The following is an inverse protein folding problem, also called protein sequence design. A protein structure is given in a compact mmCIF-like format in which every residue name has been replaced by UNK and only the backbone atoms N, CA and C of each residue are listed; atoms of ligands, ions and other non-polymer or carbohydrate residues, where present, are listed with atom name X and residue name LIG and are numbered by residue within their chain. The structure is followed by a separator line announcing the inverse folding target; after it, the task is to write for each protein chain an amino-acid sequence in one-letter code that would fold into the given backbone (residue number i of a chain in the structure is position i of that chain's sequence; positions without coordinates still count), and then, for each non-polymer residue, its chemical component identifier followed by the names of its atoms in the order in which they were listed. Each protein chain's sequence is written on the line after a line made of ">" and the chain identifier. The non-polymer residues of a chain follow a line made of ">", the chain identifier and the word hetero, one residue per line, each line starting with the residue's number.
data_IF_741064917070
#
_entry.id   IF_741064917070
#
_cell.length_a   1.000
_cell.length_b   1.000
_cell.length_c   1.000
_cell.angle_alpha   90.00
_cell.angle_beta   90.00
_cell.angle_gamma   90.00
#
_symmetry.space_group_name_H-M   'P 1'
#
loop_
_entity.id
_entity.type
_entity.pdbx_description
1 polymer ?
#
# COMPACT_ATOMS: atom_id res chain seq x y z
N UNK A 1 22.31 -27.16 -4.37
CA UNK A 1 21.16 -25.99 -3.90
C UNK A 1 19.99 -26.37 -4.83
N UNK A 2 18.73 -26.10 -4.83
CA UNK A 2 17.18 -26.23 -5.69
C UNK A 2 17.95 -25.06 -6.28
N UNK A 3 16.97 -24.96 -7.64
CA UNK A 3 17.33 -24.33 -8.73
C UNK A 3 16.47 -23.01 -8.52
N UNK A 4 17.07 -22.26 -8.24
CA UNK A 4 16.41 -20.81 -7.93
C UNK A 4 15.63 -20.13 -9.06
N UNK A 5 16.13 -20.35 -10.03
CA UNK A 5 15.96 -19.72 -11.35
C UNK A 5 14.44 -19.14 -11.87
N UNK A 6 13.37 -20.10 -11.28
CA UNK A 6 12.19 -20.22 -11.47
C UNK A 6 11.45 -19.29 -10.67
N UNK A 7 12.35 -19.06 -9.40
CA UNK A 7 11.74 -17.74 -7.99
C UNK A 7 12.00 -16.37 -8.38
N UNK A 8 13.33 -16.45 -9.15
CA UNK A 8 13.59 -14.72 -9.52
C UNK A 8 12.37 -14.36 -10.43
N UNK A 9 11.66 -15.37 -11.50
CA UNK A 9 10.28 -14.58 -12.09
C UNK A 9 9.18 -14.31 -11.11
N UNK A 10 9.26 -14.53 -10.00
CA UNK A 10 8.42 -13.98 -8.86
C UNK A 10 9.10 -13.11 -8.00
N UNK A 11 10.00 -12.28 -8.11
CA UNK A 11 11.01 -11.09 -7.65
C UNK A 11 11.78 -11.82 -6.24
N UNK A 12 12.05 -13.10 -6.34
CA UNK A 12 13.29 -13.63 -5.38
C UNK A 12 14.41 -12.85 -5.80
N UNK A 13 15.84 -12.47 -4.97
CA UNK A 13 16.61 -11.90 -4.79
C UNK A 13 17.79 -12.09 -3.96
N UNK A 14 18.65 -11.21 -3.89
CA UNK A 14 20.19 -11.19 -2.99
C UNK A 14 19.30 -11.44 -2.07
N UNK A 15 18.30 -10.08 -1.66
CA UNK A 15 17.83 -9.70 -0.26
C UNK A 15 16.90 -11.22 0.36
N UNK A 16 16.65 -11.42 -0.52
CA UNK A 16 15.63 -12.61 0.03
C UNK A 16 16.48 -14.18 0.60
N UNK A 17 17.49 -13.90 -0.28
CA UNK A 17 18.12 -15.49 -0.47
C UNK A 17 19.04 -15.00 1.36
N UNK A 18 19.40 -13.61 1.23
CA UNK A 18 20.44 -12.95 2.83
C UNK A 18 19.31 -13.62 3.90
N UNK A 19 17.80 -12.91 3.66
CA UNK A 19 17.33 -13.00 5.01
C UNK A 19 17.12 -14.65 5.23
N UNK A 20 16.93 -15.84 4.14
CA UNK A 20 16.98 -17.34 4.20
C UNK A 20 17.81 -17.79 5.12
N UNK A 21 18.88 -17.15 4.30
CA UNK A 21 20.29 -17.83 4.75
C UNK A 21 20.63 -17.23 6.46
N UNK A 22 20.42 -16.62 6.97
CA UNK A 22 20.28 -15.67 8.67
C UNK A 22 19.28 -16.38 9.57
N UNK A 23 18.53 -17.35 8.96
CA UNK A 23 17.66 -17.72 9.29
C UNK A 23 17.73 -19.18 9.81
N UNK A 24 19.00 -20.17 9.44
CA UNK A 24 19.32 -21.25 9.29
C UNK A 24 18.89 -22.25 9.13
N UNK A 25 17.79 -22.50 7.68
CA UNK A 25 17.21 -23.54 7.80
C UNK A 25 17.80 -24.62 7.85
N UNK A 26 16.81 -25.53 8.13
CA UNK A 26 16.96 -27.36 8.08
C UNK A 26 17.27 -27.46 6.53
N UNK A 27 17.77 -28.67 6.65
CA UNK A 27 18.59 -29.33 4.73
C UNK A 27 17.21 -29.32 3.78
N UNK A 28 15.97 -29.36 4.80
CA UNK A 28 14.42 -29.81 4.04
C UNK A 28 14.29 -28.71 3.86
N UNK A 29 14.31 -27.41 4.21
CA UNK A 29 13.43 -26.45 4.44
C UNK A 29 13.76 -25.88 2.74
N UNK A 30 12.79 -24.81 2.32
CA UNK A 30 12.76 -24.24 0.77
C UNK A 30 12.05 -23.17 0.94
N UNK A 31 12.79 -22.19 -0.02
CA UNK A 31 11.77 -20.55 -0.06
C UNK A 31 10.48 -20.60 -0.75
N UNK A 32 9.76 -20.33 -0.82
CA UNK A 32 8.68 -20.44 -1.80
C UNK A 32 7.59 -18.86 -1.86
N UNK A 33 7.15 -18.18 -2.38
CA UNK A 33 6.15 -17.28 -2.55
C UNK A 33 4.70 -17.08 -2.21
N UNK A 34 4.14 -16.96 -1.20
CA UNK A 34 2.83 -17.12 -1.09
C UNK A 34 1.73 -16.14 -2.04
N UNK A 35 1.35 -17.15 -3.06
CA UNK A 35 0.31 -16.13 -4.34
C UNK A 35 -0.89 -16.29 -4.03
N UNK A 36 -1.54 -16.71 -3.13
CA UNK A 36 -3.23 -17.03 -2.71
C UNK A 36 -3.16 -17.88 -1.20
N UNK A 37 -4.55 -17.51 -0.60
CA UNK A 37 -5.11 -17.57 0.78
C UNK A 37 -5.88 -17.98 0.64
N UNK A 38 -6.78 -18.78 1.53
CA UNK A 38 -7.83 -19.80 1.46
C UNK A 38 -7.57 -19.84 2.89
N UNK A 39 -8.51 -19.16 3.61
CA UNK A 39 -8.54 -19.75 5.65
C UNK A 39 -7.38 -20.09 6.02
N UNK A 40 -6.68 -21.16 6.80
CA UNK A 40 -6.20 -22.16 6.71
C UNK A 40 -4.86 -22.51 6.20
N UNK A 41 -4.92 -22.20 4.70
CA UNK A 41 -4.24 -22.65 3.79
C UNK A 41 -3.73 -21.74 2.67
N UNK A 42 -2.29 -22.00 2.69
CA UNK A 42 -1.86 -21.23 1.45
C UNK A 42 -1.51 -22.11 -0.30
N UNK A 43 -2.35 -21.02 -0.24
CA UNK A 43 -1.29 -21.41 -2.46
C UNK A 43 -0.04 -20.94 -2.21
N UNK A 44 1.29 -21.62 -2.93
CA UNK A 44 2.50 -21.00 -2.75
C UNK A 44 3.37 -21.34 -3.94
N UNK A 45 4.36 -20.93 -4.36
CA UNK A 45 5.28 -21.04 -5.25
C UNK A 45 6.71 -21.48 -5.02
N UNK A 46 6.79 -22.71 -5.25
CA UNK A 46 8.46 -23.16 -5.55
C UNK A 46 9.00 -22.95 -6.71
N UNK A 47 10.54 -23.03 -6.84
CA UNK A 47 10.65 -23.41 -8.08
C UNK A 47 10.18 -24.31 -9.16
N UNK A 48 9.57 -25.62 -8.53
CA UNK A 48 9.24 -26.72 -9.63
C UNK A 48 7.61 -26.81 -9.55
N UNK A 49 7.04 -25.23 -9.30
CA UNK A 49 5.43 -25.69 -9.55
C UNK A 49 5.05 -25.02 -8.22
N UNK A 50 3.27 -25.27 -8.31
CA UNK A 50 2.50 -24.31 -6.69
C UNK A 50 2.62 -25.94 -6.27
N UNK A 51 2.11 -25.48 -4.60
CA UNK A 51 2.27 -26.30 -3.52
C UNK A 51 0.79 -25.37 -2.34
N UNK A 52 0.27 -26.63 -2.22
CA UNK A 52 -0.40 -26.11 -0.63
C UNK A 52 0.40 -26.21 0.26
N UNK A 53 0.47 -25.09 1.61
CA UNK A 53 0.96 -25.06 2.34
C UNK A 53 -0.07 -24.77 3.57
N UNK A 54 0.51 -25.18 4.84
CA UNK A 54 -0.53 -25.07 6.19
C UNK A 54 0.73 -24.74 7.27
N UNK A 55 0.58 -23.79 8.23
CA UNK A 55 1.32 -23.40 9.41
C UNK A 55 1.44 -24.89 10.24
N UNK A 56 3.06 -24.69 10.91
CA UNK A 56 3.98 -25.99 11.40
C UNK A 56 2.74 -24.97 12.68
N UNK A 57 2.11 -25.77 13.12
CA UNK A 57 1.63 -25.95 14.59
C UNK A 57 2.43 -25.62 16.06
N UNK A 58 3.72 -26.26 15.64
CA UNK A 58 4.37 -26.00 16.76
C UNK A 58 5.70 -25.65 16.78
N UNK A 59 6.15 -25.00 15.86
CA UNK A 59 7.36 -24.23 15.18
C UNK A 59 7.07 -22.81 14.57
N UNK A 60 5.66 -22.23 14.43
CA UNK A 60 5.69 -21.24 13.57
C UNK A 60 6.31 -20.16 14.47
N UNK A 61 7.46 -19.31 14.08
CA UNK A 61 7.27 -18.38 14.75
C UNK A 61 7.39 -17.02 13.61
N UNK A 62 6.25 -15.53 13.76
CA UNK A 62 6.27 -14.78 12.54
C UNK A 62 5.19 -14.19 12.77
N UNK A 63 4.96 -13.36 12.14
CA UNK A 63 3.75 -12.57 11.62
C UNK A 63 2.80 -13.44 10.80
N UNK A 64 1.60 -13.63 10.99
CA UNK A 64 0.95 -14.24 9.89
C UNK A 64 0.94 -14.12 8.22
N UNK A 65 1.10 -15.14 7.88
CA UNK A 65 1.67 -15.14 6.53
C UNK A 65 0.14 -14.64 5.59
N UNK A 66 0.74 -13.53 4.74
CA UNK A 66 -0.50 -13.27 3.47
C UNK A 66 -0.03 -13.55 1.85
N UNK A 67 -0.65 -13.42 1.51
CA UNK A 67 -0.50 -13.01 -0.27
C UNK A 67 0.55 -12.15 -0.74
N UNK A 68 1.50 -12.65 -1.09
CA UNK A 68 2.89 -11.56 -1.38
C UNK A 68 4.05 -12.25 -0.65
N UNK A 69 4.05 -12.77 0.25
CA UNK A 69 4.96 -13.13 1.74
C UNK A 69 5.68 -13.63 0.79
N UNK A 70 7.01 -13.62 0.88
CA UNK A 70 8.02 -15.01 0.91
C UNK A 70 8.25 -15.72 2.56
N UNK A 71 8.12 -16.92 2.47
CA UNK A 71 7.71 -17.98 3.41
C UNK A 71 8.84 -19.22 2.66
N UNK A 72 9.10 -19.88 4.37
CA UNK A 72 10.31 -20.96 4.50
C UNK A 72 9.11 -22.43 4.46
N UNK A 73 9.55 -23.21 3.92
CA UNK A 73 8.50 -24.37 4.09
C UNK A 73 9.12 -25.92 3.98
N UNK A 74 8.67 -26.49 4.67
CA UNK A 74 9.16 -27.89 4.59
C UNK A 74 8.62 -29.15 4.07
N UNK A 75 8.63 -30.21 3.82
CA UNK A 75 7.83 -31.45 3.61
C UNK A 75 6.89 -31.43 4.65
N UNK A 76 5.60 -31.73 4.29
CA UNK A 76 4.81 -32.70 5.47
C UNK A 76 5.41 -34.00 5.90
N UNK A 77 4.54 -34.36 7.17
CA UNK A 77 4.70 -35.60 7.72
C UNK A 77 4.58 -36.51 6.92
N UNK A 78 3.53 -36.68 5.67
CA UNK A 78 3.72 -37.63 4.75
C UNK A 78 3.92 -37.00 3.60
N UNK A 79 3.96 -37.66 2.81
CA UNK A 79 4.31 -36.92 0.92
C UNK A 79 3.07 -36.79 0.15
N UNK A 80 2.01 -37.31 0.65
CA UNK A 80 0.70 -36.61 0.23
C UNK A 80 -0.04 -35.20 1.51
N UNK A 81 0.80 -35.13 2.51
CA UNK A 81 -0.16 -33.69 3.31
C UNK A 81 0.59 -32.50 2.52
N UNK A 82 -0.02 -31.64 3.16
CA UNK A 82 0.25 -29.96 2.67
C UNK A 82 2.18 -29.52 3.28
N UNK A 83 2.55 -28.78 2.41
CA UNK A 83 3.69 -28.08 3.06
C UNK A 83 3.96 -27.85 4.18
N UNK A 84 4.71 -28.09 5.83
CA UNK A 84 4.44 -27.32 6.36
C UNK A 84 5.60 -25.93 6.60
N UNK A 85 5.02 -24.75 6.55
CA UNK A 85 4.90 -23.22 6.68
C UNK A 85 5.45 -23.03 7.65
N UNK A 86 6.71 -22.79 7.94
CA UNK A 86 7.67 -22.58 9.12
C UNK A 86 8.12 -21.33 9.54
N UNK A 87 8.25 -20.40 8.73
CA UNK A 87 8.72 -18.90 9.20
C UNK A 87 7.92 -17.68 7.67
N UNK A 88 8.05 -16.75 8.18
CA UNK A 88 7.73 -15.80 6.99
C UNK A 88 9.23 -14.64 6.93
N UNK A 89 9.88 -14.61 5.72
CA UNK A 89 11.02 -13.99 5.75
C UNK A 89 10.56 -12.51 5.92
N UNK A 90 11.38 -11.38 6.26
CA UNK A 90 10.95 -9.56 6.36
C UNK A 90 10.70 -9.74 5.27
N UNK A 91 9.41 -8.70 5.18
CA UNK A 91 8.73 -7.58 4.26
C UNK A 91 9.42 -6.49 3.91
N UNK A 92 9.41 -5.96 2.73
CA UNK A 92 10.15 -4.85 2.23
C UNK A 92 8.81 -3.54 2.30
N UNK A 93 7.58 -4.17 1.94
CA UNK A 93 6.20 -3.23 2.07
C UNK A 93 5.30 -4.62 2.55
N UNK A 94 4.54 -4.00 3.30
CA UNK A 94 3.23 -4.23 3.69
C UNK A 94 1.78 -3.20 3.61
N UNK A 95 1.22 -3.59 2.78
CA UNK A 95 -0.40 -3.15 3.16
C UNK A 95 -1.06 -3.61 3.86
N UNK A 96 -1.69 -2.73 5.40
CA UNK A 96 -2.52 -2.74 6.14
C UNK A 96 -3.80 -2.58 6.28
N UNK A 97 -4.52 -2.54 7.02
CA UNK A 97 -5.95 -1.77 7.88
C UNK A 97 -5.58 -2.22 8.93
N UNK A 98 -6.28 -1.24 10.33
CA UNK A 98 -6.94 -1.29 11.02
C UNK A 98 -8.06 -2.20 10.90
N UNK A 99 -8.03 -3.47 11.79
CA UNK A 99 -8.44 -4.44 12.37
C UNK A 99 -10.22 -3.65 12.65
N UNK A 100 -10.80 -3.98 11.73
CA UNK A 100 -12.79 -4.52 12.63
C UNK A 100 -12.49 -4.26 14.21
N UNK A 101 -13.49 -3.68 15.39
CA UNK A 101 -13.58 -4.07 16.06
C UNK A 101 -11.92 -3.85 16.98
N UNK A 102 -12.53 -3.78 18.24
CA UNK A 102 -11.36 -3.55 19.75
C UNK A 102 -10.37 -4.07 19.21
N UNK A 103 -9.17 -2.91 19.52
CA UNK A 103 -7.62 -3.43 20.33
C UNK A 103 -6.78 -3.53 19.06
N UNK A 104 -6.27 -2.80 18.85
CA UNK A 104 -4.60 -2.68 18.31
C UNK A 104 -3.89 -3.86 17.66
N UNK A 105 -4.99 -4.58 16.96
CA UNK A 105 -4.10 -5.05 15.36
C UNK A 105 -4.09 -4.79 14.30
N UNK A 106 -3.09 -4.18 13.89
CA UNK A 106 -2.76 -4.15 11.74
C UNK A 106 -3.03 -5.47 11.52
N UNK A 107 -3.91 -5.27 10.58
CA UNK A 107 -4.26 -6.61 9.85
C UNK A 107 -3.35 -6.14 8.39
N UNK A 108 -2.31 -6.82 7.99
CA UNK A 108 -1.42 -7.28 7.17
C UNK A 108 -2.60 -7.83 5.75
N UNK A 109 -2.69 -6.79 4.97
CA UNK A 109 -3.22 -7.29 4.08
C UNK A 109 -2.70 -8.48 2.60
N UNK A 110 -1.70 -7.23 2.46
CA UNK A 110 -1.09 -8.36 1.34
C UNK A 110 1.11 -7.61 1.41
N UNK A 111 1.52 -8.70 1.33
CA UNK A 111 3.16 -8.02 1.00
C UNK A 111 3.91 -7.75 -0.01
N UNK A 112 5.50 -7.26 0.07
CA UNK A 112 5.80 -7.32 -0.69
C UNK A 112 5.69 -6.62 -2.44
N UNK A 113 4.79 -5.91 -2.18
CA UNK A 113 4.12 -5.08 -3.32
C UNK A 113 5.40 -4.13 -3.16
N UNK A 114 5.44 -4.12 -4.82
CA UNK A 114 6.53 -2.96 -4.95
C UNK A 114 5.85 -1.45 -6.05
N UNK A 115 4.87 -1.47 -6.45
CA UNK A 115 4.02 -0.62 -6.52
C UNK A 115 2.60 -0.56 -6.56
N UNK A 116 2.13 0.58 -6.10
CA UNK A 116 0.69 0.62 -6.05
C UNK A 116 0.19 1.44 -7.06
N UNK A 117 -0.87 0.85 -7.89
CA UNK A 117 -1.59 1.71 -8.70
C UNK A 117 -2.99 2.45 -7.78
N UNK A 118 -2.76 3.33 -7.86
CA UNK A 118 -4.26 4.16 -7.06
C UNK A 118 -4.88 4.88 -8.41
N UNK A 119 -6.19 4.25 -8.57
CA UNK A 119 -7.05 4.02 -9.60
C UNK A 119 -8.02 5.14 -8.98
N UNK A 120 -8.24 6.08 -10.41
CA UNK A 120 -9.50 7.49 -10.10
C UNK A 120 -10.03 7.04 -11.70
N UNK A 121 -11.46 6.97 -11.55
CA UNK A 121 -12.53 6.90 -12.88
C UNK A 121 -12.54 8.48 -13.35
N UNK A 122 -12.09 8.69 -14.88
CA UNK A 122 -12.49 9.76 -15.36
C UNK A 122 -13.91 10.15 -15.61
N UNK A 123 -15.12 9.62 -15.20
CA UNK A 123 -16.32 9.44 -14.56
C UNK A 123 -16.76 10.95 -13.78
N UNK A 124 -15.55 11.46 -13.22
CA UNK A 124 -16.22 12.53 -12.18
C UNK A 124 -14.40 13.19 -12.03
N UNK A 125 -14.04 14.38 -11.82
CA UNK A 125 -13.37 15.17 -11.56
C UNK A 125 -12.66 14.69 -10.49
N UNK A 126 -11.11 14.35 -10.60
CA UNK A 126 -9.88 14.02 -9.55
C UNK A 126 -10.08 14.39 -7.90
N UNK A 127 -10.59 13.91 -6.89
CA UNK A 127 -10.53 14.38 -5.85
C UNK A 127 -9.14 13.91 -5.50
N UNK A 128 -8.26 15.79 -5.55
CA UNK A 128 -7.05 15.48 -5.07
C UNK A 128 -6.48 14.91 -3.63
N UNK A 129 -7.36 15.16 -2.73
CA UNK A 129 -7.17 15.26 -1.10
C UNK A 129 -7.57 13.36 -1.12
N UNK A 130 -8.11 12.98 -2.03
CA UNK A 130 -8.43 11.52 -1.99
C UNK A 130 -6.94 10.69 -2.25
N UNK A 131 -6.60 11.08 -3.95
CA UNK A 131 -5.36 10.92 -4.18
C UNK A 131 -4.24 10.99 -3.11
N UNK A 132 -3.51 12.12 -2.84
CA UNK A 132 -2.69 12.57 -1.45
C UNK A 132 -2.84 11.35 -0.62
N UNK A 133 -3.91 11.00 0.19
CA UNK A 133 -4.39 10.41 1.32
C UNK A 133 -4.03 8.92 0.73
N UNK A 134 -4.06 8.02 -0.45
CA UNK A 134 -4.04 7.13 -1.21
C UNK A 134 -2.39 7.17 -0.97
N UNK A 135 -1.45 7.79 -1.93
CA UNK A 135 -0.31 8.03 -2.18
C UNK A 135 0.94 8.29 -0.63
N UNK A 136 0.27 8.87 0.66
CA UNK A 136 0.56 8.94 1.57
C UNK A 136 0.56 7.15 1.82
N UNK A 137 -0.71 6.79 2.11
CA UNK A 137 -0.84 5.84 2.10
C UNK A 137 0.16 4.31 1.63
N UNK A 138 0.42 4.45 0.42
CA UNK A 138 1.45 3.31 -0.65
C UNK A 138 2.77 3.99 0.04
N UNK A 139 3.23 5.14 0.04
CA UNK A 139 4.61 5.49 0.64
C UNK A 139 4.74 4.55 1.76
N UNK A 140 3.90 5.03 2.75
CA UNK A 140 3.91 4.73 5.00
C UNK A 140 4.11 2.55 4.05
N UNK A 141 3.73 2.41 3.20
CA UNK A 141 3.41 0.56 3.33
C UNK A 141 4.88 -0.21 2.52
N UNK A 142 6.05 1.16 1.92
CA UNK A 142 6.90 0.71 1.47
C UNK A 142 6.85 0.57 -0.08
N UNK A 143 5.58 0.57 -0.55
CA UNK A 143 5.47 0.67 -1.51
C UNK A 143 5.42 2.32 -2.51
N UNK A 144 6.12 1.87 -3.84
CA UNK A 144 5.95 3.07 -5.30
C UNK A 144 4.22 3.53 -5.40
N UNK A 145 4.10 4.61 -5.05
CA UNK A 145 2.59 4.89 -5.44
C UNK A 145 2.69 5.37 -7.28
N UNK A 146 2.13 5.07 -8.01
CA UNK A 146 1.30 5.57 -9.13
C UNK A 146 0.55 5.91 -9.53
N UNK A 147 -0.60 6.56 -9.76
CA UNK A 147 -2.14 7.05 -10.30
C UNK A 147 -2.46 6.85 -11.41
N UNK A 148 -3.75 6.09 -11.87
CA UNK A 148 -3.85 5.70 -13.13
C UNK A 148 -5.27 6.20 -13.06
N UNK A 149 -5.27 7.07 -13.74
CA UNK A 149 -6.87 7.60 -14.43
C UNK A 149 -7.43 6.49 -15.48
N UNK A 150 -8.54 6.03 -15.15
CA UNK A 150 -9.16 4.99 -15.78
C UNK A 150 -10.29 5.94 -16.33
N UNK A 151 -11.06 5.22 -17.03
CA UNK A 151 -11.94 5.50 -18.32
C UNK A 151 -12.05 6.86 -18.69
N UNK A 152 -10.34 6.92 -19.24
CA UNK A 152 -10.11 8.09 -19.81
C UNK A 152 -10.64 8.69 -21.38
N UNK A 153 -11.47 7.49 -21.93
CA UNK A 153 -12.88 7.59 -22.86
C UNK A 153 -13.83 8.63 -22.60
N UNK A 154 -13.98 8.89 -21.98
CA UNK A 154 -15.09 9.91 -20.86
C UNK A 154 -14.76 11.51 -20.90
N UNK A 155 -13.55 11.70 -20.49
CA UNK A 155 -13.03 12.90 -21.33
C UNK A 155 -12.58 13.08 -22.34
N UNK A 156 -12.79 14.42 -23.03
CA UNK A 156 -12.35 14.89 -24.39
C UNK A 156 -10.33 15.47 -24.39
N UNK A 157 -9.88 15.46 -23.22
CA UNK A 157 -8.38 15.77 -23.25
C UNK A 157 -7.97 14.83 -21.86
N UNK A 158 -7.92 13.82 -21.53
CA UNK A 158 -7.64 13.28 -20.42
C UNK A 158 -6.10 13.12 -20.17
N UNK A 159 -5.27 13.91 -20.82
CA UNK A 159 -3.43 14.45 -20.67
C UNK A 159 -3.74 15.68 -20.00
N UNK A 160 -4.63 17.00 -20.35
CA UNK A 160 -4.20 17.36 -19.64
C UNK A 160 -5.05 17.26 -17.97
N UNK A 161 -6.05 16.34 -17.68
CA UNK A 161 -6.39 15.91 -16.77
C UNK A 161 -5.05 15.54 -15.33
N UNK A 162 -4.37 14.26 -16.21
CA UNK A 162 -3.03 13.89 -15.85
C UNK A 162 -2.31 15.22 -15.17
N UNK A 163 -1.88 16.02 -16.30
CA UNK A 163 -1.12 17.03 -15.95
C UNK A 163 -1.66 17.75 -14.65
N UNK A 164 -2.89 17.89 -14.65
CA UNK A 164 -3.28 18.75 -13.66
C UNK A 164 -3.03 17.97 -11.99
N UNK A 165 -3.31 16.90 -12.24
CA UNK A 165 -2.98 15.77 -11.48
C UNK A 165 -1.55 15.79 -10.48
N UNK A 166 -0.55 15.28 -11.51
CA UNK A 166 0.92 15.11 -11.60
C UNK A 166 1.41 16.96 -11.23
N UNK A 167 0.70 17.97 -11.28
CA UNK A 167 1.18 19.38 -10.73
C UNK A 167 1.08 19.39 -9.30
N UNK A 168 -0.21 18.68 -8.75
CA UNK A 168 -0.68 18.82 -7.50
C UNK A 168 0.22 17.25 -6.94
N UNK A 169 0.43 16.01 -6.99
CA UNK A 169 0.80 14.99 -6.73
C UNK A 169 2.21 14.59 -7.10
N UNK A 170 3.24 15.68 -6.37
CA UNK A 170 4.72 15.99 -6.71
C UNK A 170 5.30 14.55 -7.00
N UNK A 171 6.28 14.02 -7.64
CA UNK A 171 6.95 12.80 -7.67
C UNK A 171 6.46 11.69 -8.12
N UNK A 172 5.23 11.82 -8.25
CA UNK A 172 3.84 10.57 -8.55
C UNK A 172 3.90 9.84 -9.86
N UNK A 173 4.39 9.42 -10.74
CA UNK A 173 3.89 9.21 -11.90
C UNK A 173 2.29 9.03 -12.35
N UNK A 174 1.51 9.66 -13.25
CA UNK A 174 0.33 9.88 -13.08
C UNK A 174 0.10 9.21 -14.81
N UNK A 175 -0.87 8.00 -15.25
CA UNK A 175 -1.13 7.10 -16.45
C UNK A 175 -2.69 7.33 -16.66
N UNK A 176 -3.05 7.61 -17.80
CA UNK A 176 -4.52 7.68 -18.29
C UNK A 176 -4.77 6.41 -19.28
N UNK A 177 -5.89 5.73 -18.64
CA UNK A 177 -6.01 4.17 -19.65
C UNK A 177 -7.32 4.49 -19.55
N UNK A 178 -7.93 3.57 -20.61
CA UNK A 178 -9.29 3.35 -21.17
C UNK A 178 -9.44 1.77 -21.52
N UNK A 179 -10.19 1.04 -20.76
CA UNK A 179 -10.55 -0.83 -21.28
C UNK A 179 -11.07 -0.83 -22.33
N UNK A 180 -11.61 0.76 -23.24
CA UNK A 180 -12.50 0.59 -24.60
C UNK A 180 -11.18 0.88 -25.60
N UNK A 181 -10.18 1.18 -25.06
CA UNK A 181 -9.28 1.58 -26.03
C UNK A 181 -8.04 0.59 -25.70
N UNK A 182 -7.55 -0.22 -26.65
CA UNK A 182 -6.82 -1.56 -26.55
C UNK A 182 -5.31 -0.92 -26.45
N UNK A 183 -4.77 0.41 -27.30
CA UNK A 183 -3.69 0.50 -27.44
C UNK A 183 -3.28 1.39 -26.05
N UNK A 184 -4.33 1.67 -25.56
CA UNK A 184 -4.06 2.64 -24.16
C UNK A 184 -3.46 1.57 -23.02
N UNK A 185 -4.31 0.06 -23.40
CA UNK A 185 -3.74 -0.86 -22.20
C UNK A 185 -2.50 -1.68 -22.73
N UNK A 186 -2.31 -1.49 -24.07
CA UNK A 186 -0.80 -2.07 -24.22
C UNK A 186 0.48 -1.01 -23.67
N UNK A 187 0.17 0.34 -24.12
CA UNK A 187 1.27 1.45 -23.44
C UNK A 187 1.26 1.15 -21.99
N UNK A 188 0.01 0.59 -21.36
CA UNK A 188 0.11 0.71 -19.93
C UNK A 188 1.12 -0.39 -19.30
N UNK A 189 0.49 -1.68 -20.52
CA UNK A 189 1.73 -2.67 -19.95
C UNK A 189 2.75 -2.80 -20.46
N UNK A 190 3.37 -2.11 -21.22
CA UNK A 190 4.64 -1.36 -21.33
C UNK A 190 5.72 -0.96 -20.48
N UNK A 191 4.86 -0.39 -19.54
CA UNK A 191 5.12 0.39 -18.45
C UNK A 191 5.54 -0.48 -17.33
N UNK A 192 5.49 -2.03 -17.03
CA UNK A 192 4.80 -2.89 -16.57
C UNK A 192 6.87 -3.66 -16.41
N UNK A 193 7.30 -3.13 -15.50
CA UNK A 193 8.46 -3.81 -14.97
C UNK A 193 8.27 -5.34 -14.64
N UNK A 194 9.32 -5.99 -15.00
CA UNK A 194 9.74 -7.60 -14.84
C UNK A 194 9.49 -7.66 -13.48
N UNK A 195 9.21 -9.08 -13.26
CA UNK A 195 9.75 -9.09 -11.82
C UNK A 195 8.42 -8.56 -10.26
N UNK A 196 8.56 -7.24 -10.55
CA UNK A 196 7.93 -6.52 -9.73
C UNK A 196 6.25 -6.64 -9.34
N UNK A 197 5.76 -6.51 -8.31
CA UNK A 197 4.61 -6.95 -8.06
C UNK A 197 3.71 -5.38 -8.13
N UNK A 198 2.41 -5.35 -8.53
CA UNK A 198 1.71 -4.08 -8.66
C UNK A 198 0.48 -4.66 -7.83
N UNK A 199 -0.23 -3.73 -7.06
CA UNK A 199 -1.29 -3.90 -6.88
C UNK A 199 -2.37 -2.60 -6.70
N UNK A 200 -3.64 -3.04 -6.71
CA UNK A 200 -4.44 -2.23 -7.39
C UNK A 200 -5.48 -1.67 -6.50
N UNK A 201 -5.02 -0.03 -6.22
CA UNK A 201 -6.09 0.64 -4.97
C UNK A 201 -6.87 1.76 -5.64
N UNK A 202 -8.26 1.88 -4.89
CA UNK A 202 -8.78 2.66 -5.00
C UNK A 202 -10.23 2.86 -4.97
N UNK A 203 -11.62 3.68 -5.20
CA UNK A 203 -13.25 3.17 -4.37
C UNK A 203 -13.56 1.97 -5.67
N UNK A 204 -14.97 1.94 -5.39
CA UNK A 204 -15.91 1.17 -5.87
C UNK A 204 -16.03 1.54 -7.30
N UNK A 205 -16.01 1.13 -8.43
CA UNK A 205 -16.37 1.94 -9.87
C UNK A 205 -14.85 2.52 -10.56
N UNK A 206 -13.57 2.30 -9.74
CA UNK A 206 -12.51 3.12 -10.21
C UNK A 206 -12.06 2.18 -11.15
N UNK A 207 -12.73 1.14 -11.79
CA UNK A 207 -12.65 0.11 -13.04
C UNK A 207 -11.42 -0.33 -12.83
N UNK A 208 -11.02 -1.36 -11.39
CA UNK A 208 -10.00 -2.09 -10.83
C UNK A 208 -10.03 -3.72 -11.72
N UNK A 209 -11.28 -4.05 -11.45
CA UNK A 209 -11.22 -5.57 -11.96
C UNK A 209 -11.60 -5.11 -13.52
N UNK A 210 -11.97 -4.21 -14.01
CA UNK A 210 -11.95 -4.24 -15.79
C UNK A 210 -10.47 -3.82 -16.13
N UNK A 211 -10.14 -3.51 -15.18
CA UNK A 211 -8.26 -2.91 -15.96
C UNK A 211 -7.21 -4.36 -15.51
N UNK A 212 -7.81 -5.15 -14.26
CA UNK A 212 -7.26 -6.48 -14.13
C UNK A 212 -7.39 -7.24 -15.25
N UNK A 213 -8.77 -7.46 -15.25
CA UNK A 213 -8.93 -8.36 -16.17
C UNK A 213 -8.19 -8.02 -18.12
N UNK A 214 -8.18 -6.39 -18.06
CA UNK A 214 -7.58 -6.34 -19.68
C UNK A 214 -6.15 -6.26 -19.48
N UNK A 215 -5.26 -6.74 -18.11
CA UNK A 215 -4.09 -6.71 -18.38
C UNK A 215 -3.42 -8.31 -17.96
N UNK A 216 -4.80 -9.27 -17.90
CA UNK A 216 -4.34 -10.67 -17.76
C UNK A 216 -5.16 -11.56 -18.62
N UNK A 217 -5.79 -10.63 -19.62
CA UNK A 217 -6.56 -11.14 -20.81
C UNK A 217 -5.05 -12.28 -21.84
N UNK A 218 -4.20 -12.43 -21.42
CA UNK A 218 -3.23 -13.43 -22.28
C UNK A 218 -2.90 -14.64 -21.30
N UNK A 219 -2.40 -14.12 -19.73
CA UNK A 219 -2.20 -14.80 -18.81
C UNK A 219 -2.47 -16.05 -18.20
N UNK A 220 -3.81 -15.40 -17.95
CA UNK A 220 -5.04 -16.96 -17.24
C UNK A 220 -5.66 -17.46 -18.79
N UNK A 221 -5.31 -17.10 -19.81
CA UNK A 221 -5.77 -17.82 -20.67
C UNK A 221 -4.46 -19.17 -21.30
N UNK A 222 -3.54 -18.81 -21.20
CA UNK A 222 -2.76 -19.56 -21.01
C UNK A 222 -2.24 -20.37 -19.92
N UNK A 223 -2.76 -20.27 -18.81
CA UNK A 223 -2.98 -21.35 -17.98
C UNK A 223 -3.68 -22.01 -17.92
N UNK A 224 -5.51 -22.24 -18.36
CA UNK A 224 -5.97 -22.93 -18.79
C UNK A 224 -6.95 -22.68 -17.24
N UNK A 225 -6.54 -21.99 -16.26
CA UNK A 225 -7.37 -22.01 -15.40
C UNK A 225 -8.20 -20.41 -15.22
N UNK A 226 -9.19 -20.38 -16.48
CA UNK A 226 -10.21 -19.58 -16.86
C UNK A 226 -11.16 -19.66 -15.77
N UNK A 227 -11.00 -18.85 -14.41
CA UNK A 227 -12.14 -18.19 -13.77
C UNK A 227 -12.97 -17.39 -14.36
N UNK A 228 -14.07 -17.89 -15.48
CA UNK A 228 -15.43 -16.25 -15.38
C UNK A 228 -15.34 -15.18 -14.22
N UNK A 229 -14.12 -14.65 -14.30
CA UNK A 229 -14.76 -13.21 -13.39
C UNK A 229 -15.88 -12.87 -14.28
N UNK A 230 -17.49 -13.33 -13.84
CA UNK A 230 -18.61 -13.14 -14.48
C UNK A 230 -18.70 -11.64 -14.05
N UNK A 231 -18.89 -10.51 -15.09
CA UNK A 231 -19.32 -9.40 -15.42
C UNK A 231 -20.47 -8.85 -14.62
N UNK A 232 -21.14 -9.79 -14.28
CA UNK A 232 -22.41 -9.45 -13.10
C UNK A 232 -22.06 -8.99 -11.71
N UNK A 233 -21.94 -7.76 -11.15
CA UNK A 233 -21.28 -7.55 -10.09
C UNK A 233 -21.55 -7.61 -8.16
N UNK A 234 -21.45 -9.24 -8.64
CA UNK A 234 -22.12 -9.45 -7.15
C UNK A 234 -20.82 -10.29 -6.76
N UNK A 235 -20.01 -9.34 -5.36
CA UNK A 235 -19.00 -10.02 -4.97
C UNK A 235 -18.76 -10.94 -4.16
N UNK A 236 -18.05 -12.01 -5.28
CA UNK A 236 -17.84 -13.65 -4.45
C UNK A 236 -16.21 -13.58 -4.35
N UNK A 237 -15.76 -12.55 -5.05
CA UNK A 237 -14.26 -12.95 -4.66
C UNK A 237 -13.38 -12.51 -3.43
N UNK A 238 -13.70 -13.27 -2.31
CA UNK A 238 -13.18 -12.91 -0.95
C UNK A 238 -11.87 -13.16 -1.08
N UNK A 239 -11.12 -14.06 -2.40
CA UNK A 239 -9.98 -14.69 -2.50
C UNK A 239 -8.50 -13.36 -2.62
N UNK A 240 -7.51 -13.55 -2.12
CA UNK A 240 -6.25 -12.97 -2.71
C UNK A 240 -5.33 -13.52 -3.58
N UNK A 241 -4.83 -13.15 -4.57
CA UNK A 241 -4.31 -13.86 -5.47
C UNK A 241 -2.98 -13.17 -6.26
N UNK A 242 -2.04 -13.78 -6.43
CA UNK A 242 -0.59 -13.14 -7.10
C UNK A 242 -0.69 -14.05 -8.56
N UNK A 243 -1.03 -13.34 -9.16
CA UNK A 243 -0.35 -13.76 -10.55
C UNK A 243 0.62 -12.98 -11.87
N UNK A 244 1.64 -14.07 -12.49
CA UNK A 244 2.68 -13.27 -13.17
C UNK A 244 1.59 -13.51 -14.12
N UNK A 245 1.83 -11.68 -14.89
CA UNK A 245 1.61 -11.37 -16.35
C UNK A 245 2.65 -11.86 -17.46
N UNK A 246 2.28 -12.25 -18.61
CA UNK A 246 2.79 -12.71 -20.07
C UNK A 246 4.11 -11.74 -20.07
N UNK A 247 4.33 -10.47 -19.82
CA UNK A 247 5.12 -9.97 -19.32
C UNK A 247 6.35 -9.69 -18.84
N UNK A 248 6.10 -10.56 -17.41
CA UNK A 248 6.54 -11.19 -16.03
C UNK A 248 6.54 -10.42 -15.10
N UNK A 249 6.04 -9.38 -15.54
CA UNK A 249 5.22 -8.54 -13.86
C UNK A 249 4.25 -9.14 -13.22
N UNK A 250 4.19 -8.85 -12.14
CA UNK A 250 3.16 -9.50 -11.13
C UNK A 250 2.21 -8.57 -10.56
N UNK A 251 1.01 -8.99 -10.63
CA UNK A 251 -0.16 -8.58 -10.44
C UNK A 251 -0.88 -8.98 -9.11
N UNK A 252 -1.34 -8.30 -8.05
CA UNK A 252 -2.24 -9.11 -6.64
C UNK A 252 -3.46 -8.06 -7.34
N UNK A 253 -4.49 -8.96 -6.69
CA UNK A 253 -5.80 -9.00 -6.66
C UNK A 253 -5.64 -8.74 -5.69
N UNK A 254 -6.58 -7.49 -4.61
CA UNK A 254 -6.69 -7.51 -3.20
C UNK A 254 -7.76 -7.27 -2.91
N UNK A 255 -9.04 -7.79 -3.07
CA UNK A 255 -10.71 -7.81 -2.86
C UNK A 255 -10.34 -6.66 -1.17
N UNK A 256 -10.76 -5.63 -0.94
CA UNK A 256 -10.97 -5.17 0.76
C UNK A 256 -9.74 -4.23 0.34
N UNK A 257 -8.87 -3.84 -0.24
CA UNK A 257 -8.27 -2.83 -0.34
C UNK A 257 -9.41 -1.54 -0.24
N UNK A 258 -10.76 -1.61 -0.30
CA UNK A 258 -11.79 -0.35 -0.70
C UNK A 258 -11.45 0.63 0.14
N UNK A 259 -11.26 0.20 1.45
CA UNK A 259 -11.11 1.11 2.81
C UNK A 259 -10.03 1.25 3.01
N UNK A 260 -8.69 1.64 2.39
CA UNK A 260 -7.36 1.59 3.55
C UNK A 260 -7.72 2.72 4.54
N UNK A 261 -8.38 2.43 5.60
CA UNK A 261 -8.16 3.06 7.09
C UNK A 261 -6.23 3.37 7.23
N UNK A 262 -5.76 3.85 6.78
CA UNK A 262 -4.63 4.43 6.52
C UNK A 262 -3.72 4.25 7.78
N UNK A 263 -2.97 3.68 8.53
CA UNK A 263 -2.13 4.41 9.61
C UNK A 263 -0.90 5.21 8.38
N UNK A 264 -1.16 6.48 8.74
CA UNK A 264 0.15 7.44 8.55
C UNK A 264 0.87 7.70 9.45
N UNK A 265 2.14 7.50 9.53
CA UNK A 265 3.18 7.63 10.23
C UNK A 265 4.07 8.85 9.10
N UNK A 266 4.95 9.41 10.10
CA UNK A 266 5.25 10.40 9.47
C UNK A 266 6.62 10.67 8.01
N UNK A 267 6.77 9.54 7.46
CA UNK A 267 7.48 9.09 6.32
C UNK A 267 6.67 8.94 5.40
N UNK A 268 5.52 8.51 5.50
CA UNK A 268 4.69 8.12 4.58
C UNK A 268 3.80 10.58 3.76
N UNK A 269 3.63 11.19 5.06
CA UNK A 269 3.74 12.11 5.09
C UNK A 269 4.62 12.95 3.96
N UNK A 270 5.95 12.98 4.66
CA UNK A 270 6.94 13.74 4.18
C UNK A 270 7.64 13.37 2.73
N UNK A 271 6.97 12.02 2.20
CA UNK A 271 7.41 11.84 1.17
C UNK A 271 5.92 12.25 0.18
N UNK A 272 5.01 12.44 0.65
CA UNK A 272 3.94 13.30 -0.07
C UNK A 272 3.67 14.50 -0.43
N UNK A 273 4.33 15.38 0.33
CA UNK A 273 5.01 16.51 0.87
C UNK A 273 5.95 16.91 0.43
N UNK A 274 7.40 16.25 -0.66
CA UNK A 274 8.09 17.07 0.11
C UNK A 274 8.71 18.02 -0.23
N UNK A 275 7.99 19.08 -0.90
CA UNK A 275 8.51 20.29 -0.67
C UNK A 275 7.43 21.21 0.82
N UNK A 276 6.94 20.47 1.27
CA UNK A 276 6.68 21.03 2.84
C UNK A 276 8.10 20.38 3.48
N UNK A 277 8.32 19.05 3.61
CA UNK A 277 9.19 18.41 3.90
C UNK A 277 10.54 19.37 3.90
N UNK A 278 10.79 19.84 2.88
CA UNK A 278 11.95 20.65 2.12
C UNK A 278 12.23 21.81 3.40
N UNK A 279 10.95 22.42 3.27
CA UNK A 279 10.71 23.75 3.70
C UNK A 279 10.95 23.91 5.24
N UNK A 280 10.25 22.63 6.34
CA UNK A 280 10.70 22.32 7.59
C UNK A 280 11.80 22.39 7.86
N UNK A 281 12.59 21.66 7.07
CA UNK A 281 13.94 21.84 7.30
C UNK A 281 14.58 23.22 7.86
N UNK A 282 14.33 24.15 7.60
CA UNK A 282 14.73 25.47 7.46
C UNK A 282 13.98 26.72 8.84
N UNK A 283 12.83 25.48 9.54
CA UNK A 283 12.18 26.43 10.35
C UNK A 283 13.13 26.26 12.11
N UNK A 284 12.35 27.84 12.19
CA UNK A 284 13.56 28.27 13.42
C UNK A 284 13.11 26.76 14.93
N UNK A 285 12.31 25.96 14.81
CA UNK A 285 11.93 24.79 15.70
C UNK A 285 11.88 23.62 15.76
N UNK A 286 12.26 22.63 15.78
CA UNK A 286 12.62 21.11 15.28
C UNK A 286 11.15 20.47 15.12
N UNK A 287 10.57 20.83 16.13
CA UNK A 287 9.31 20.40 16.50
C UNK A 287 7.75 21.13 16.11
N UNK A 288 8.45 21.71 14.84
CA UNK A 288 7.41 23.20 14.39
C UNK A 288 6.31 22.37 13.57
N UNK A 289 5.04 23.12 14.05
CA UNK A 289 4.01 22.52 14.10
C UNK A 289 3.34 22.91 12.16
N UNK A 290 4.34 24.18 12.13
CA UNK A 290 3.35 24.74 10.38
C UNK A 290 2.49 25.82 10.61
N UNK A 291 1.70 25.90 11.78
CA UNK A 291 0.48 26.64 12.18
C UNK A 291 0.49 27.89 12.31
N UNK A 292 1.02 28.58 13.39
CA UNK A 292 1.14 29.83 13.81
C UNK A 292 3.08 30.19 15.02
N UNK A 293 3.87 28.74 14.61
CA UNK A 293 5.19 29.53 14.33
C UNK A 293 5.77 30.61 14.25
N UNK A 294 6.52 31.36 15.25
CA UNK A 294 7.53 32.40 14.70
C UNK A 294 8.53 31.85 13.76
N UNK A 295 9.06 32.72 13.03
CA UNK A 295 10.47 31.89 12.12
C UNK A 295 9.85 30.67 11.67
N UNK A 296 8.45 30.20 11.09
CA UNK A 296 8.18 29.02 10.34
C UNK A 296 8.42 29.20 8.86
N UNK A 297 9.48 28.27 8.58
CA UNK A 297 9.63 29.11 6.74
C UNK A 297 8.67 28.52 5.91
N UNK A 298 7.91 27.47 6.15
CA UNK A 298 6.62 26.76 5.23
C UNK A 298 5.34 27.81 5.39
N UNK A 299 5.33 28.56 6.47
CA UNK A 299 4.17 29.48 6.67
C UNK A 299 5.07 31.09 5.93
N UNK A 300 6.16 31.25 6.30
CA UNK A 300 6.61 32.03 5.26
C UNK A 300 7.03 31.50 3.82
N UNK A 301 6.93 30.82 3.27
CA UNK A 301 6.57 30.58 1.64
C UNK A 301 5.10 30.60 1.31
N UNK A 302 4.35 30.06 2.26
CA UNK A 302 2.68 30.53 1.71
C UNK A 302 2.39 32.07 1.57
N UNK A 303 3.27 32.86 2.60
CA UNK A 303 2.94 34.29 2.90
C UNK A 303 3.45 35.25 1.75
N UNK A 304 4.60 34.34 0.55
CA UNK A 304 5.17 34.63 -0.41
C UNK A 304 5.08 34.17 -1.45
N UNK A 305 3.71 33.36 -1.38
CA UNK A 305 3.09 32.95 -2.67
C UNK A 305 4.23 31.25 -3.20
N UNK A 306 5.03 31.12 -2.54
CA UNK A 306 6.00 29.83 -2.85
C UNK A 306 5.83 28.73 -3.04
N UNK A 307 4.53 28.89 -1.75
CA UNK A 307 3.73 27.74 -1.34
C UNK A 307 2.37 27.69 -1.28
N UNK A 308 1.36 26.81 -2.16
CA UNK A 308 -0.29 27.04 -1.95
C UNK A 308 -0.72 26.86 -1.15
N UNK A 309 -1.45 27.59 -0.58
CA UNK A 309 -2.21 27.72 1.05
C UNK A 309 -3.01 26.17 1.18
N UNK A 310 -3.61 25.80 0.08
CA UNK A 310 -4.27 24.83 0.01
C UNK A 310 -3.89 23.24 0.24
N UNK A 311 -2.49 23.00 -0.22
CA UNK A 311 -1.58 22.68 -0.27
C UNK A 311 -0.88 22.36 1.80
N UNK A 312 -0.58 23.45 2.40
CA UNK A 312 -0.53 23.43 3.54
C UNK A 312 -1.52 22.49 4.28
N UNK A 313 -2.83 23.28 3.80
CA UNK A 313 -4.14 22.83 4.44
C UNK A 313 -4.30 21.33 4.00
N UNK A 314 -4.23 20.54 3.39
CA UNK A 314 -3.98 19.09 2.78
C UNK A 314 -3.14 18.22 3.81
N UNK A 315 -2.28 18.95 3.83
CA UNK A 315 -1.22 18.23 4.96
C UNK A 315 -1.79 18.96 6.24
N UNK A 316 -2.10 19.69 6.69
CA UNK A 316 -2.76 19.47 8.25
C UNK A 316 -3.60 18.52 8.12
N UNK A 317 -4.38 18.43 7.67
CA UNK A 317 -5.71 17.36 7.55
C UNK A 317 -4.89 16.28 7.66
N UNK A 318 -4.55 15.68 6.77
CA UNK A 318 -3.51 14.21 6.73
C UNK A 318 -2.70 14.26 8.32
N UNK A 319 -1.99 14.87 8.51
CA UNK A 319 -1.37 14.67 9.92
C UNK A 319 -2.28 14.61 10.53
N UNK A 320 -3.49 15.42 11.37
CA UNK A 320 -4.82 15.33 12.00
C UNK A 320 -5.29 13.57 11.76
N UNK A 321 -5.47 13.71 11.17
CA UNK A 321 -6.22 12.04 10.53
C UNK A 321 -5.14 11.44 11.08
N UNK A 322 -3.73 11.00 11.07
CA UNK A 322 -3.32 10.12 11.55
C UNK A 322 -2.78 10.60 12.52
N UNK A 323 -2.26 11.41 13.14
CA UNK A 323 -2.91 11.80 14.66
C UNK A 323 -4.00 11.33 15.43
N UNK A 324 -5.13 11.10 14.83
CA UNK A 324 -6.10 10.73 15.34
C UNK A 324 -6.70 8.91 15.33
N UNK A 325 -6.13 8.53 14.75
CA UNK A 325 -6.31 7.06 14.05
C UNK A 325 -5.03 6.69 15.49
N UNK A 326 -3.82 7.27 15.07
CA UNK A 326 -2.57 6.79 16.41
C UNK A 326 -3.06 7.34 17.86
N UNK A 327 -3.94 8.25 18.09
CA UNK A 327 -4.64 7.94 19.53
C UNK A 327 -5.96 7.02 19.46
N UNK A 328 -6.37 6.60 18.76
CA UNK A 328 -7.69 5.99 19.03
C UNK A 328 -6.91 4.10 18.82
N UNK A 329 -5.81 4.16 18.46
CA UNK A 329 -5.29 2.40 18.18
C UNK A 329 -4.19 2.34 19.25
N UNK A 330 -3.75 3.17 19.77
CA UNK A 330 -2.49 2.71 21.19
C UNK A 330 -3.30 3.78 22.25
N UNK A 331 -3.19 3.30 23.25
CA UNK A 331 -3.54 3.40 24.63
C UNK A 331 -2.50 4.63 25.55
N UNK A 332 -1.54 4.04 25.15
CA UNK A 332 -0.68 5.05 25.64
C UNK A 332 -0.29 6.26 25.13
N UNK A 333 -0.29 6.36 23.43
CA UNK A 333 -0.79 8.18 22.69
C UNK A 333 -1.67 8.35 22.69
N UNK A 334 -2.79 7.61 23.59
CA UNK A 334 -3.78 8.39 23.75
C UNK A 334 -4.23 8.92 25.47
N UNK A 335 -3.56 8.01 26.23
CA UNK A 335 -3.16 8.80 27.76
C UNK A 335 -1.91 10.19 27.47
N UNK A 336 -1.01 10.02 26.35
CA UNK A 336 -0.39 11.06 26.58
C UNK A 336 -0.36 12.35 25.98
N UNK A 337 -1.84 11.95 24.66
CA UNK A 337 -2.69 13.03 24.16
C UNK A 337 -3.29 13.87 25.23
N UNK A 338 -4.42 12.83 26.18
CA UNK A 338 -4.98 13.24 27.05
C UNK A 338 -4.18 14.22 28.18
N UNK A 339 -3.35 13.93 29.18
CA UNK A 339 -1.90 14.24 29.44
C UNK A 339 -1.80 15.93 29.14
N UNK A 340 -1.16 15.65 27.73
CA UNK A 340 -0.52 17.37 27.12
C UNK A 340 -2.15 18.18 27.05
N UNK A 341 -3.31 17.40 26.55
CA UNK A 341 -4.51 18.40 26.48
C UNK A 341 -4.60 18.90 28.01
N UNK A 342 -4.87 18.09 28.48
CA UNK A 342 -4.69 18.80 30.13
C UNK A 342 -4.12 19.71 30.90
N UNK A 343 -3.04 19.47 30.79
CA UNK A 343 -1.77 20.26 30.43
C UNK A 343 -2.08 21.92 29.86
N UNK A 344 -2.27 22.20 29.01
CA UNK A 344 -2.05 22.83 27.98
C UNK A 344 -3.65 23.71 28.62
N UNK A 345 -5.17 23.01 29.01
CA UNK A 345 -6.03 23.83 29.81
C UNK A 345 -5.80 24.02 30.51
N UNK A 346 -4.97 24.01 31.85
CA UNK A 346 -4.33 24.10 33.11
C UNK A 346 -3.75 25.80 32.93
N UNK A 347 -3.04 25.47 31.42
CA UNK A 347 -2.00 26.63 31.13
C UNK A 347 -2.85 27.76 30.83
N UNK A 348 -3.84 27.51 29.85
CA UNK A 348 -5.11 28.23 29.68
C UNK A 348 -5.64 29.09 30.74
N UNK A 349 -5.89 28.16 31.56
CA UNK A 349 -7.15 28.45 32.68
C UNK A 349 -6.33 29.58 33.51
N UNK A 350 -4.70 29.70 33.67
CA UNK A 350 -3.99 30.59 34.16
C UNK A 350 -3.50 31.85 33.63
N UNK A 351 -3.64 31.89 32.14
CA UNK A 351 -3.08 32.72 31.21
C UNK A 351 -3.98 34.50 31.76
N UNK A 352 -2.95 35.36 31.62
CA UNK A 352 -3.55 36.47 32.31
C UNK A 352 -5.09 37.17 30.97
N UNK A 353 -5.07 36.60 30.00
CA UNK A 353 -5.89 37.03 28.78
C UNK A 353 -7.25 36.72 29.47
N UNK A 354 -7.40 35.45 29.54
CA UNK A 354 -8.84 33.96 30.06
C UNK A 354 -8.67 34.32 31.53
N UNK A 355 -8.42 35.14 32.50
CA UNK A 355 -9.05 35.63 33.79
C UNK A 355 -10.13 36.04 33.50
N UNK A 356 -11.05 35.48 33.85
CA UNK A 356 -12.74 35.96 34.29
C UNK A 356 -12.22 37.27 35.02
N UNK A 357 -12.50 38.46 34.66
CA UNK A 357 -12.54 39.98 35.68
C UNK A 357 -14.40 39.10 36.59
N UNK A 358 -13.87 38.73 37.86
CA UNK A 358 -15.34 39.19 38.84
C UNK A 358 -15.52 40.52 39.08
#
# INVERSE_FOLDING_TARGET
>A
MPDMQPLNDWGWDEHYANSLAALEPGARASPARVIGQDRDRWSVRLGAGVATARLASASFAGPYPVTGDWVVVEPGPAPSDPLSLTAVLPRRSAISRGAPGTRLAEQVLAANVDVVWILHALDSPPNVRRLERYVAAAWESGAVPQIVLTKADLVAAPELVASEVAAVVIGVAVHTVSTRHPASIDELKGRLEPRRTYALLGPSGAGKSSLLNALADAALAATGEVREFDGKGRHTTTRRELFRLSGGSLLMDTPGLRELRIWLVDDGLSQTFPEIAALAASCRFRDCGHVSEPGCAVIAAVDKGALDPERLASFHKLRAEAAYLERKFDPEANAAAVSRHKTAMKTLKYHPKYRRKD
#
